data_IF_433172164826
#
_entry.id   IF_433172164826
#
_cell.length_a   1.000
_cell.length_b   1.000
_cell.length_c   1.000
_cell.angle_alpha   90.00
_cell.angle_beta   90.00
_cell.angle_gamma   90.00
#
_symmetry.space_group_name_H-M   'P 1'
#
loop_
_entity.id
_entity.type
_entity.pdbx_description
1 polymer ?
#
# COMPACT_ATOMS: atom_id res chain seq x y z
N UNK A 1 3.92 -16.46 -9.37
CA UNK A 1 4.19 -15.10 -9.76
C UNK A 1 4.12 -14.07 -8.37
N UNK A 2 4.81 -13.23 -7.51
CA UNK A 2 4.44 -12.42 -6.46
C UNK A 2 3.41 -11.45 -6.77
N UNK A 3 2.76 -10.94 -6.04
CA UNK A 3 1.57 -10.12 -6.41
C UNK A 3 1.95 -8.67 -5.66
N UNK A 4 1.00 -7.12 -5.84
CA UNK A 4 1.48 -5.85 -5.70
C UNK A 4 2.18 -6.39 -4.07
N UNK A 5 2.57 -4.88 -3.79
CA UNK A 5 2.66 -4.67 -2.42
C UNK A 5 1.97 -2.99 -2.19
N UNK A 6 2.03 -2.65 -1.05
CA UNK A 6 1.64 -1.29 -0.81
C UNK A 6 2.09 -1.06 0.68
N UNK A 7 2.50 0.36 1.05
CA UNK A 7 3.21 0.35 2.51
C UNK A 7 1.63 1.19 3.16
N UNK A 8 2.45 1.22 4.49
CA UNK A 8 1.61 1.99 5.72
C UNK A 8 2.54 2.33 6.45
N UNK A 9 2.75 4.00 6.72
CA UNK A 9 3.50 4.60 6.99
C UNK A 9 2.33 5.45 8.21
N UNK A 10 3.19 4.83 9.48
CA UNK A 10 2.54 5.29 10.89
C UNK A 10 3.45 6.83 11.28
N UNK A 11 2.80 8.16 12.20
CA UNK A 11 3.59 8.78 12.47
C UNK A 11 3.39 8.94 13.51
N UNK A 12 3.69 7.80 14.88
CA UNK A 12 3.03 7.39 15.85
C UNK A 12 3.77 5.92 16.29
N UNK A 13 4.82 6.12 17.10
CA UNK A 13 5.19 4.41 17.11
C UNK A 13 4.00 3.96 17.89
N UNK A 14 3.95 2.45 17.09
CA UNK A 14 2.99 0.99 18.16
C UNK A 14 4.37 0.24 18.03
N UNK A 15 4.29 -0.38 19.00
CA UNK A 15 4.69 -2.09 18.58
C UNK A 15 4.23 -2.66 18.00
N UNK A 16 4.69 -3.72 16.81
CA UNK A 16 4.25 -4.51 15.68
C UNK A 16 3.11 -5.22 16.35
N UNK A 17 3.48 -5.94 17.55
CA UNK A 17 2.83 -6.91 18.71
C UNK A 17 1.28 -6.01 18.75
N UNK A 18 1.45 -4.90 19.12
CA UNK A 18 -0.17 -4.28 19.71
C UNK A 18 -0.84 -4.26 18.33
N UNK A 19 -0.19 -3.79 17.40
CA UNK A 19 -0.51 -3.22 16.00
C UNK A 19 -1.49 -5.19 15.61
N UNK A 20 -0.68 -6.38 15.91
CA UNK A 20 -1.14 -7.40 15.71
C UNK A 20 -2.47 -8.03 16.15
N UNK A 21 -1.94 -7.23 17.40
CA UNK A 21 -3.15 -7.37 18.20
C UNK A 21 -4.70 -7.19 18.09
N UNK A 22 -4.28 -5.69 17.79
CA UNK A 22 -5.89 -4.72 17.26
C UNK A 22 -6.43 -5.85 15.87
N UNK A 23 -5.36 -5.56 14.95
CA UNK A 23 -5.82 -6.24 13.65
C UNK A 23 -5.81 -7.89 13.25
N UNK A 24 -4.95 -8.31 13.68
CA UNK A 24 -6.07 -9.99 13.67
C UNK A 24 -7.26 -10.11 14.09
N UNK A 25 -7.63 -9.88 15.54
CA UNK A 25 -9.15 -10.50 15.73
C UNK A 25 -10.14 -9.37 14.66
N UNK A 26 -9.62 -8.55 14.09
CA UNK A 26 -10.86 -7.84 12.82
C UNK A 26 -10.64 -8.50 11.56
N UNK A 27 -9.64 -8.99 11.17
CA UNK A 27 -9.30 -9.58 9.68
C UNK A 27 -9.80 -11.06 10.15
N UNK A 28 -9.94 -11.61 11.20
CA UNK A 28 -10.63 -12.72 11.34
C UNK A 28 -11.85 -12.63 11.45
N UNK A 29 -12.48 -11.50 11.43
CA UNK A 29 -14.33 -11.46 11.04
C UNK A 29 -14.50 -11.90 9.45
N UNK A 30 -13.51 -11.90 8.51
CA UNK A 30 -13.70 -11.89 7.12
C UNK A 30 -12.26 -12.38 6.27
N UNK A 31 -11.47 -12.80 7.21
CA UNK A 31 -10.04 -13.81 6.76
C UNK A 31 -10.77 -15.31 7.66
N UNK A 32 -10.05 -16.23 6.88
CA UNK A 32 -9.77 -17.78 7.20
C UNK A 32 -9.27 -18.13 6.28
N UNK A 33 -7.72 -18.78 7.14
CA UNK A 33 -7.19 -18.74 8.25
C UNK A 33 -7.02 -17.50 8.25
N UNK A 34 -6.25 -16.95 9.36
CA UNK A 34 -5.29 -16.00 10.08
C UNK A 34 -3.98 -16.58 10.68
N UNK A 35 -2.67 -16.40 10.13
CA UNK A 35 -1.96 -17.27 10.78
C UNK A 35 -0.69 -16.16 11.00
N UNK A 36 -0.72 -16.18 12.63
CA UNK A 36 0.52 -14.90 12.90
C UNK A 36 1.85 -16.01 12.64
N UNK A 37 2.70 -15.58 12.31
CA UNK A 37 3.73 -16.69 12.58
C UNK A 37 4.80 -15.53 13.19
N UNK A 38 5.99 -16.54 13.94
CA UNK A 38 6.98 -16.06 14.71
C UNK A 38 7.90 -15.52 13.99
N UNK A 39 7.97 -14.18 14.15
CA UNK A 39 8.62 -12.78 13.26
C UNK A 39 7.85 -11.76 13.42
N UNK A 40 6.60 -11.99 13.51
CA UNK A 40 5.63 -10.81 13.84
C UNK A 40 4.84 -10.82 12.63
N UNK A 41 5.07 -11.03 11.41
CA UNK A 41 3.91 -11.33 9.76
C UNK A 41 2.92 -12.09 10.35
N UNK A 42 1.98 -11.32 9.46
CA UNK A 42 0.75 -12.43 9.89
C UNK A 42 0.40 -12.69 7.75
N UNK A 43 -0.14 -13.47 7.76
CA UNK A 43 -0.62 -14.13 6.67
C UNK A 43 -1.99 -14.61 6.61
N UNK A 44 -2.97 -14.31 5.93
CA UNK A 44 -4.61 -14.40 5.44
C UNK A 44 -5.21 -14.54 4.10
N UNK A 45 -6.24 -15.31 4.77
CA UNK A 45 -6.80 -15.63 3.52
C UNK A 45 -8.48 -14.84 3.19
N UNK A 46 -8.58 -14.11 2.20
CA UNK A 46 -9.66 -13.62 2.16
C UNK A 46 -10.87 -14.60 2.06
N UNK A 47 -11.74 -14.57 3.28
CA UNK A 47 -13.03 -15.73 2.67
C UNK A 47 -14.57 -14.99 2.18
N UNK A 48 -14.40 -13.44 2.97
CA UNK A 48 -15.49 -12.41 2.88
C UNK A 48 -15.76 -11.40 2.47
N UNK A 49 -14.96 -10.80 0.94
CA UNK A 49 -15.12 -9.39 0.35
C UNK A 49 -15.91 -7.99 1.14
N UNK A 50 -16.98 -8.67 1.64
CA UNK A 50 -18.10 -7.93 1.44
C UNK A 50 -17.99 -6.76 3.02
N UNK A 51 -17.22 -7.58 4.21
CA UNK A 51 -16.49 -6.49 4.86
C UNK A 51 -15.80 -5.33 4.72
N UNK A 52 -14.83 -5.70 3.16
CA UNK A 52 -14.45 -4.07 2.59
C UNK A 52 -14.75 -3.62 1.83
N UNK A 53 -16.72 -3.63 1.61
CA UNK A 53 -17.15 -2.99 0.89
C UNK A 53 -17.65 -3.67 -0.81
N UNK A 54 -16.40 -4.74 -0.96
CA UNK A 54 -16.36 -5.36 -2.21
C UNK A 54 -17.68 -6.02 -2.32
N UNK A 55 -18.68 -6.11 -3.18
CA UNK A 55 -19.69 -6.88 -3.91
C UNK A 55 -19.34 -8.05 -4.70
N UNK A 56 -19.45 -8.98 -4.55
CA UNK A 56 -19.32 -10.50 -5.31
C UNK A 56 -18.02 -10.96 -5.06
N UNK A 57 -17.19 -10.93 -4.20
CA UNK A 57 -15.91 -11.79 -4.55
C UNK A 57 -15.61 -12.70 -4.29
N UNK A 58 -15.32 -13.57 -5.37
CA UNK A 58 -15.25 -15.04 -5.41
C UNK A 58 -13.64 -15.47 -4.63
N UNK A 59 -13.63 -15.99 -3.56
CA UNK A 59 -12.41 -15.99 -2.71
C UNK A 59 -11.61 -17.36 -3.58
N UNK A 60 -11.79 -18.08 -4.59
CA UNK A 60 -11.45 -18.64 -5.17
C UNK A 60 -9.88 -18.05 -5.75
N UNK A 61 -9.13 -18.75 -5.89
CA UNK A 61 -7.87 -18.15 -6.79
C UNK A 61 -7.39 -17.07 -5.80
N UNK A 62 -8.13 -16.04 -5.01
CA UNK A 62 -7.25 -15.07 -4.75
C UNK A 62 -5.46 -14.95 -3.98
N UNK A 63 -5.45 -16.59 -3.30
CA UNK A 63 -3.91 -17.04 -2.47
C UNK A 63 -4.10 -16.02 -1.00
N UNK A 64 -2.78 -16.06 -0.94
CA UNK A 64 -2.24 -15.51 0.70
C UNK A 64 -2.03 -14.04 -0.03
N UNK A 65 -2.99 -13.29 1.28
CA UNK A 65 -1.95 -11.65 1.72
C UNK A 65 -1.38 -11.89 3.29
N UNK A 66 0.00 -10.77 2.88
CA UNK A 66 0.18 -10.51 4.30
C UNK A 66 0.53 -9.60 4.68
N UNK A 67 0.45 -9.33 6.07
CA UNK A 67 0.80 -8.21 6.51
C UNK A 67 2.26 -7.90 7.63
N UNK A 68 3.25 -7.58 7.42
CA UNK A 68 4.86 -7.55 8.27
C UNK A 68 5.02 -6.12 8.41
N UNK A 69 6.12 -5.74 9.52
CA UNK A 69 6.79 -4.94 9.57
C UNK A 69 7.51 -4.00 8.03
N UNK A 70 7.67 -2.79 8.13
CA UNK A 70 8.69 -2.36 7.08
C UNK A 70 9.77 -1.93 7.77
N UNK A 71 10.65 -2.77 8.05
CA UNK A 71 12.23 -2.29 9.14
C UNK A 71 13.00 -1.34 8.00
N UNK A 72 12.60 -0.66 6.65
CA UNK A 72 13.37 0.19 6.27
C UNK A 72 12.85 1.56 6.38
N UNK A 73 12.19 1.85 6.94
CA UNK A 73 10.79 2.88 7.17
C UNK A 73 11.00 3.43 9.27
N UNK A 74 11.63 4.62 9.07
CA UNK A 74 12.22 5.86 7.93
C UNK A 74 13.48 5.13 7.62
N UNK A 75 14.23 5.55 6.32
CA UNK A 75 15.62 5.39 5.91
C UNK A 75 15.73 6.58 6.00
N UNK A 76 17.38 7.08 6.02
CA UNK A 76 18.38 8.26 5.88
C UNK A 76 18.17 8.76 4.11
N UNK A 77 18.11 7.60 3.17
CA UNK A 77 18.26 8.06 1.84
C UNK A 77 16.67 8.35 1.50
N UNK A 78 15.43 8.58 2.34
CA UNK A 78 14.44 9.36 1.71
C UNK A 78 14.25 11.21 2.36
N UNK A 79 13.98 11.60 1.35
CA UNK A 79 13.26 13.31 1.38
C UNK A 79 12.07 13.29 1.79
N UNK A 80 11.64 13.00 3.45
CA UNK A 80 10.31 13.49 4.14
C UNK A 80 10.11 14.85 3.80
N UNK A 81 10.68 16.14 3.67
CA UNK A 81 10.42 16.98 3.87
C UNK A 81 9.04 17.83 3.43
N UNK A 82 8.09 17.10 2.57
CA UNK A 82 6.61 17.20 2.39
C UNK A 82 5.66 16.80 3.83
N UNK A 83 6.86 16.44 4.65
CA UNK A 83 5.65 15.96 5.76
C UNK A 83 5.80 17.27 7.02
N UNK A 84 5.48 17.01 7.88
CA UNK A 84 5.90 18.10 9.31
C UNK A 84 6.89 17.56 9.99
N UNK A 85 6.74 16.02 9.77
CA UNK A 85 7.72 14.98 10.43
C UNK A 85 7.67 13.74 9.38
N UNK A 86 8.98 13.02 9.68
CA UNK A 86 8.92 11.97 9.09
C UNK A 86 8.10 10.47 9.41
N UNK A 87 8.03 9.65 8.97
CA UNK A 87 7.25 8.78 9.32
C UNK A 87 7.73 8.25 10.58
N UNK A 88 7.93 7.52 11.56
CA UNK A 88 8.29 6.68 12.59
C UNK A 88 8.08 5.33 12.18
N UNK A 89 7.74 4.40 12.03
CA UNK A 89 7.10 3.42 11.48
C UNK A 89 6.70 2.92 10.12
N UNK A 90 6.99 2.07 8.92
CA UNK A 90 6.10 1.27 7.67
C UNK A 90 5.84 0.05 8.18
N UNK A 91 4.80 -0.20 7.78
CA UNK A 91 4.11 -1.83 7.63
C UNK A 91 3.80 -1.69 5.91
N UNK A 92 4.25 -3.33 5.41
CA UNK A 92 4.06 -3.50 4.37
C UNK A 92 2.88 -4.33 4.48
N UNK A 93 1.58 -4.50 3.42
CA UNK A 93 0.53 -5.15 3.01
C UNK A 93 0.68 -5.93 1.15
N UNK A 94 0.58 -6.85 1.26
CA UNK A 94 0.70 -6.97 -0.02
C UNK A 94 0.29 -8.53 -0.52
N UNK A 95 -0.07 -8.88 -2.01
CA UNK A 95 -0.53 -10.06 -2.04
C UNK A 95 0.42 -11.17 -2.80
N UNK A 96 -0.03 -12.30 -2.33
CA UNK A 96 0.75 -13.80 -2.58
C UNK A 96 0.48 -13.68 -3.95
N UNK A 97 -0.08 -12.88 -4.90
CA UNK A 97 -0.29 -13.40 -5.90
C UNK A 97 -1.16 -12.33 -7.14
N UNK A 98 -1.05 -11.86 -8.37
CA UNK A 98 -1.14 -10.92 -8.88
C UNK A 98 -2.19 -10.95 -10.12
N UNK A 99 -2.91 -10.52 -10.11
CA UNK A 99 -4.14 -10.98 -10.72
C UNK A 99 -5.17 -9.14 -10.64
N UNK A 100 -6.01 -8.68 -11.15
CA UNK A 100 -7.05 -7.71 -11.16
C UNK A 100 -7.80 -7.81 -9.79
N UNK A 101 -7.89 -9.01 -9.76
CA UNK A 101 -8.89 -9.03 -8.44
C UNK A 101 -8.04 -8.65 -7.06
N UNK A 102 -6.53 -9.31 -7.23
CA UNK A 102 -5.73 -8.78 -6.27
C UNK A 102 -5.50 -7.77 -5.84
N UNK A 103 -5.27 -7.05 -6.93
CA UNK A 103 -4.77 -5.49 -6.65
C UNK A 103 -5.97 -4.96 -6.35
N UNK A 104 -7.49 -5.12 -6.65
CA UNK A 104 -8.17 -4.42 -6.23
C UNK A 104 -8.80 -4.78 -4.32
N UNK A 105 -8.96 -6.35 -4.36
CA UNK A 105 -8.36 -6.72 -2.73
C UNK A 105 -7.64 -5.62 -1.74
N UNK A 106 -6.02 -5.86 -2.63
CA UNK A 106 -5.44 -4.98 -1.81
C UNK A 106 -5.69 -3.64 -1.61
N UNK A 107 -5.99 -2.99 -2.20
CA UNK A 107 -5.97 -1.25 -1.77
C UNK A 107 -7.30 -1.53 -0.84
N UNK A 108 -8.48 -2.22 -1.56
CA UNK A 108 -9.49 -2.28 -0.46
C UNK A 108 -9.23 -2.15 1.08
N UNK A 109 -7.97 -3.42 1.39
CA UNK A 109 -7.69 -4.31 2.70
C UNK A 109 -6.68 -3.08 2.82
N UNK A 110 -5.61 -2.17 2.40
CA UNK A 110 -5.15 -1.08 2.92
C UNK A 110 -5.85 -0.45 3.12
N UNK A 111 -6.76 0.19 2.06
CA UNK A 111 -7.57 1.57 2.64
C UNK A 111 -8.40 1.44 4.19
N UNK A 112 -8.84 0.30 4.15
CA UNK A 112 -9.70 -0.25 6.04
C UNK A 112 -8.36 -0.74 6.65
N UNK A 113 -7.23 -0.68 6.77
CA UNK A 113 -6.29 -1.10 7.50
C UNK A 113 -5.49 0.67 7.79
N UNK A 114 -5.26 1.49 6.86
CA UNK A 114 -4.90 3.02 6.78
C UNK A 114 -6.04 3.71 7.83
N UNK A 115 -7.40 3.56 7.89
CA UNK A 115 -8.09 3.90 8.35
C UNK A 115 -7.97 3.58 9.69
N UNK A 116 -7.78 2.47 9.98
CA UNK A 116 -7.78 1.77 11.78
C UNK A 116 -6.46 2.04 12.20
N UNK A 117 -5.49 2.45 11.21
CA UNK A 117 -4.31 2.67 12.12
C UNK A 117 -3.56 4.52 11.76
N UNK A 118 -4.92 5.29 11.04
CA UNK A 118 -4.33 6.41 11.29
C UNK A 118 -2.80 6.57 10.14
N UNK A 119 -2.63 5.79 9.26
CA UNK A 119 -1.72 5.63 8.46
C UNK A 119 -1.65 6.26 7.08
N UNK A 120 -0.85 7.05 6.77
CA UNK A 120 -0.81 7.16 4.98
C UNK A 120 -0.15 5.98 4.60
N UNK A 121 -0.63 6.17 2.97
CA UNK A 121 -0.54 4.78 1.80
C UNK A 121 0.88 4.90 1.18
N UNK A 122 1.67 4.37 1.39
CA UNK A 122 3.15 4.25 0.80
C UNK A 122 2.45 3.03 -0.53
N UNK A 123 2.91 3.79 -2.01
CA UNK A 123 1.91 2.81 -3.22
C UNK A 123 3.35 2.18 -3.63
N UNK A 124 4.21 2.58 -3.29
CA UNK A 124 5.51 1.56 -3.35
C UNK A 124 5.96 1.78 -4.66
N UNK A 125 6.18 3.20 -5.48
CA UNK A 125 6.68 3.88 -6.70
C UNK A 125 5.87 4.65 -6.75
N UNK A 126 5.63 5.38 -8.32
CA UNK A 126 4.69 6.24 -9.35
C UNK A 126 3.54 5.52 -9.82
N UNK A 127 2.49 6.06 -8.82
CA UNK A 127 1.67 5.80 -9.69
C UNK A 127 1.16 6.71 -10.84
N UNK A 128 0.58 6.14 -12.20
CA UNK A 128 0.24 6.47 -13.70
C UNK A 128 -0.81 5.87 -14.05
N UNK A 129 -1.79 6.61 -15.17
CA UNK A 129 -2.61 5.54 -15.50
C UNK A 129 -2.28 4.30 -16.64
N UNK A 130 -1.15 4.01 -16.78
CA UNK A 130 -0.61 2.99 -17.29
C UNK A 130 0.75 2.25 -16.24
N UNK A 131 0.90 1.11 -16.38
CA UNK A 131 2.31 0.21 -15.76
C UNK A 131 3.53 0.70 -16.71
N UNK A 132 4.61 1.85 -16.12
CA UNK A 132 5.14 2.09 -17.01
C UNK A 132 6.00 0.62 -16.74
N UNK A 133 7.17 0.21 -17.06
CA UNK A 133 8.13 -0.58 -16.94
C UNK A 133 9.04 -0.16 -16.15
N UNK A 134 8.91 0.12 -15.04
CA UNK A 134 10.11 0.36 -13.58
C UNK A 134 9.47 2.24 -13.29
N UNK A 135 10.37 2.40 -12.15
CA UNK A 135 10.29 3.96 -11.81
C UNK A 135 11.41 4.99 -12.22
N UNK A 136 10.80 4.87 -13.55
CA UNK A 136 12.40 5.79 -14.51
C UNK A 136 11.70 7.22 -14.16
N UNK A 137 12.27 7.52 -13.54
CA UNK A 137 12.04 8.94 -12.75
C UNK A 137 12.92 9.96 -14.19
N UNK A 138 13.74 9.69 -15.22
CA UNK A 138 14.61 10.24 -15.93
C UNK A 138 13.38 10.41 -17.33
N UNK A 139 12.16 9.96 -17.24
CA UNK A 139 11.35 10.21 -17.90
C UNK A 139 9.92 11.23 -17.59
N UNK A 140 10.41 12.39 -18.36
CA UNK A 140 10.02 13.14 -17.92
C UNK A 140 7.63 12.94 -18.60
N UNK A 141 7.98 12.61 -19.93
CA UNK A 141 6.71 11.67 -19.87
C UNK A 141 6.10 10.86 -18.85
N UNK A 142 6.66 10.17 -18.27
CA UNK A 142 6.13 9.52 -16.93
C UNK A 142 5.27 10.09 -15.83
N UNK A 143 6.40 10.91 -15.74
CA UNK A 143 6.11 12.08 -14.27
C UNK A 143 5.02 12.69 -14.77
N UNK A 144 4.85 13.50 -16.18
CA UNK A 144 3.72 14.12 -16.59
C UNK A 144 2.48 13.45 -16.14
N UNK A 145 2.50 12.35 -16.75
CA UNK A 145 1.31 11.42 -16.23
C UNK A 145 1.10 11.62 -15.01
N UNK A 146 1.87 10.92 -14.27
CA UNK A 146 2.13 10.55 -12.56
C UNK A 146 1.08 12.18 -12.09
N UNK A 147 1.60 12.63 -12.18
CA UNK A 147 1.18 14.40 -12.17
C UNK A 147 -0.14 14.52 -12.36
N UNK A 148 -0.47 14.33 -13.13
CA UNK A 148 -1.91 14.58 -13.54
C UNK A 148 -2.80 13.74 -13.53
N UNK A 149 -2.17 12.39 -13.35
CA UNK A 149 -3.14 11.65 -12.41
C UNK A 149 -3.60 12.01 -10.73
N UNK A 150 -2.47 12.69 -10.05
CA UNK A 150 -2.59 13.33 -8.70
C UNK A 150 -3.50 14.63 -9.01
N UNK A 151 -3.53 15.35 -9.53
CA UNK A 151 -3.97 16.52 -9.55
C UNK A 151 -5.46 16.07 -10.26
N UNK A 152 -6.03 14.93 -10.56
CA UNK A 152 -7.20 14.39 -11.33
C UNK A 152 -8.00 14.09 -9.71
N UNK A 153 -7.65 13.27 -8.68
CA UNK A 153 -8.27 12.89 -8.15
C UNK A 153 -8.06 13.64 -7.04
N UNK A 154 -9.54 13.35 -6.15
CA UNK A 154 -9.48 14.23 -4.59
C UNK A 154 -8.51 13.74 -3.74
N UNK A 155 -8.45 14.22 -2.25
CA UNK A 155 -7.35 14.02 -1.63
C UNK A 155 -5.98 14.29 -1.59
N UNK A 156 -4.84 13.87 -1.32
CA UNK A 156 -3.40 14.67 -1.37
C UNK A 156 -2.54 13.21 -1.35
N UNK A 157 -1.27 13.65 -2.65
CA UNK A 157 -0.43 12.77 -2.60
C UNK A 157 1.18 13.49 -3.15
N UNK A 158 1.84 13.19 -1.98
CA UNK A 158 3.02 13.43 -1.99
C UNK A 158 4.29 12.91 -2.72
N UNK A 159 5.20 13.42 -3.72
CA UNK A 159 6.28 12.88 -4.06
C UNK A 159 7.21 12.95 -3.05
N UNK A 160 7.44 11.44 -2.72
CA UNK A 160 9.03 11.33 -1.63
C UNK A 160 10.21 10.95 -2.54
N UNK A 161 11.35 11.50 -2.50
CA UNK A 161 12.37 11.05 -3.24
C UNK A 161 13.49 10.11 -2.58
N UNK A 162 13.81 9.47 -3.27
CA UNK A 162 14.53 7.75 -2.76
C UNK A 162 16.38 7.79 -3.16
N UNK A 163 17.12 7.86 -2.92
CA UNK A 163 18.28 7.27 -3.21
C UNK A 163 18.60 5.88 -4.02
N UNK A 164 18.64 5.16 -4.88
CA UNK A 164 19.26 3.86 -5.44
C UNK A 164 20.12 3.30 -5.05
N UNK A 165 20.78 4.06 -4.51
CA UNK A 165 22.19 3.36 -4.36
C UNK A 165 23.46 3.17 -6.02
N UNK A 166 22.41 3.74 -7.07
CA UNK A 166 23.02 3.59 -7.87
C UNK A 166 23.56 4.86 -8.23
N UNK A 167 23.46 6.39 -7.79
CA UNK A 167 23.64 7.44 -7.97
C UNK A 167 22.42 8.08 -8.94
N UNK A 168 21.09 7.06 -8.76
CA UNK A 168 20.17 7.90 -9.23
C UNK A 168 18.97 8.31 -8.23
N UNK A 169 18.25 9.10 -8.57
CA UNK A 169 16.76 9.35 -7.13
C UNK A 169 15.62 8.74 -7.96
N UNK A 170 14.97 8.04 -7.43
CA UNK A 170 13.86 7.46 -7.78
C UNK A 170 12.41 8.46 -6.80
N UNK A 171 11.24 8.13 -7.07
CA UNK A 171 9.97 8.71 -5.78
C UNK A 171 8.96 8.04 -6.09
N UNK A 172 8.54 8.06 -5.19
CA UNK A 172 6.89 6.97 -4.96
C UNK A 172 6.46 8.28 -4.60
N UNK A 173 4.87 7.30 -4.62
CA UNK A 173 3.67 8.61 -4.22
C UNK A 173 3.27 8.06 -2.99
N UNK A 174 2.87 8.86 -1.88
CA UNK A 174 2.63 8.75 -0.65
C UNK A 174 1.25 9.53 -0.24
N UNK A 175 0.37 8.90 -0.28
CA UNK A 175 -1.60 9.48 -0.19
C UNK A 175 -2.01 9.46 1.09
N UNK A 176 -3.03 9.73 0.79
CA UNK A 176 -3.90 9.83 1.96
C UNK A 176 -5.14 9.20 1.82
N UNK A 177 -5.91 9.17 3.04
CA UNK A 177 -6.99 7.97 2.66
C UNK A 177 -8.40 8.47 1.39
N UNK A 178 -8.22 9.74 1.18
CA UNK A 178 -9.08 10.67 0.51
C UNK A 178 -8.62 10.15 -1.06
N UNK A 179 -7.23 10.22 -1.12
CA UNK A 179 -6.95 9.64 -2.41
C UNK A 179 -6.92 8.11 -2.69
N UNK A 180 -6.79 7.24 -1.81
CA UNK A 180 -6.85 6.02 -2.15
C UNK A 180 -7.99 5.65 -2.38
N UNK A 181 -8.82 6.57 -1.66
CA UNK A 181 -10.49 6.03 -1.89
C UNK A 181 -10.85 6.34 -3.80
N UNK A 182 -10.01 7.71 -3.80
CA UNK A 182 -10.62 8.30 -4.80
C UNK A 182 -10.06 7.19 -6.43
N UNK A 183 -9.07 6.45 -5.94
CA UNK A 183 -7.79 5.88 -7.43
C UNK A 183 -8.89 4.47 -7.55
N UNK A 184 -9.17 3.98 -5.96
CA UNK A 184 -10.07 2.49 -5.98
C UNK A 184 -11.42 2.73 -6.55
N UNK A 185 -11.59 3.84 -6.96
CA UNK A 185 -13.26 3.78 -8.09
C UNK A 185 -12.53 4.22 -9.52
N UNK A 186 -11.24 5.05 -9.57
CA UNK A 186 -10.55 5.26 -11.13
C UNK A 186 -11.05 3.57 -11.67
N UNK A 187 -11.09 3.99 -13.44
CA UNK A 187 -11.49 2.90 -13.97
C UNK A 187 -9.73 1.95 -14.86
N UNK A 188 -8.60 2.68 -14.36
CA UNK A 188 -7.74 2.62 -14.31
C UNK A 188 -7.11 1.92 -13.31
N UNK A 189 -7.27 2.30 -12.18
CA UNK A 189 -7.26 1.62 -11.01
C UNK A 189 -6.09 0.04 -11.04
N UNK A 190 -5.29 0.46 -10.50
CA UNK A 190 -3.72 -0.61 -10.67
C UNK A 190 -2.92 -0.48 -9.45
N UNK A 191 -2.10 -1.29 -8.77
CA UNK A 191 -1.22 -1.19 -7.76
C UNK A 191 0.19 -1.48 -8.27
N UNK A 192 1.36 -1.09 -8.33
CA UNK A 192 2.90 -1.39 -8.57
C UNK A 192 2.88 -2.72 -8.17
N UNK A 193 3.95 -3.35 -9.05
CA UNK A 193 4.33 -4.87 -9.28
C UNK A 193 5.67 -5.53 -9.44
#
# INVERSE_FOLDING_TARGET
MSGPAIGLWLFEPRGFADILADVVPWLETFCDPVEAKAGADADFWVRDGSALGLRACDPAGLGVFFLSEDEEIPTEDEDYSAFSRPPMQGLIVAAGCSGSVNHVLLGHLTLALARRLDALVDFDGLLSSRPAAGDDTGNEAVLARARALESALPGRVMEVSYDTGGGGRWLRHVGDLEFLEAWLRHPDFHLIK
#
